data_IF_450520432429
#
_entry.id   IF_450520432429
#
_cell.length_a   1.000
_cell.length_b   1.000
_cell.length_c   1.000
_cell.angle_alpha   90.00
_cell.angle_beta   90.00
_cell.angle_gamma   90.00
#
_symmetry.space_group_name_H-M   'P 1'
#
loop_
_entity.id
_entity.type
_entity.pdbx_description
1 polymer ?
#
# COMPACT_ATOMS: atom_id res chain seq x y z
N UNK A 1 -2.43 -18.27 6.96
CA UNK A 1 -1.98 -16.39 6.03
C UNK A 1 -2.74 -16.22 5.47
N UNK A 2 -3.08 -17.48 3.93
CA UNK A 2 -4.18 -17.19 3.07
C UNK A 2 -4.87 -17.07 3.50
N UNK A 3 -6.11 -17.62 4.52
CA UNK A 3 -7.42 -17.04 5.23
C UNK A 3 -7.66 -15.89 5.86
N UNK A 4 -6.57 -15.27 6.82
CA UNK A 4 -6.37 -14.35 7.22
C UNK A 4 -6.20 -13.00 6.07
N UNK A 5 -5.08 -12.89 5.36
CA UNK A 5 -5.11 -11.69 4.18
C UNK A 5 -5.95 -12.24 3.09
N UNK A 6 -6.51 -13.31 2.76
CA UNK A 6 -8.02 -13.27 2.12
C UNK A 6 -9.08 -12.54 2.35
N UNK A 7 -9.26 -13.37 4.12
CA UNK A 7 -10.31 -12.22 4.35
C UNK A 7 -10.03 -10.39 4.89
N UNK A 8 -9.04 -9.98 4.63
CA UNK A 8 -8.59 -8.97 4.56
C UNK A 8 -8.75 -8.33 3.31
N UNK A 9 -8.51 -9.35 2.61
CA UNK A 9 -8.38 -8.14 1.28
C UNK A 9 -10.02 -8.43 0.57
N UNK A 10 -10.58 -9.39 1.03
CA UNK A 10 -11.89 -9.58 0.84
C UNK A 10 -12.64 -8.90 1.67
N UNK A 11 -12.59 -7.80 2.52
CA UNK A 11 -12.98 -6.97 3.39
C UNK A 11 -13.00 -5.80 3.06
N UNK A 12 -11.90 -5.93 1.91
CA UNK A 12 -11.60 -4.34 1.46
C UNK A 12 -12.30 -4.19 0.21
N UNK A 13 -12.33 -5.61 -0.36
CA UNK A 13 -13.04 -5.51 -1.52
C UNK A 13 -14.53 -5.38 -1.46
N UNK A 14 -15.23 -5.60 0.03
CA UNK A 14 -16.49 -5.77 0.05
C UNK A 14 -16.70 -4.24 0.73
N UNK A 15 -15.98 -3.43 1.42
CA UNK A 15 -15.93 -2.25 1.40
C UNK A 15 -15.67 -1.54 0.39
N UNK A 16 -15.12 -1.33 -1.00
CA UNK A 16 -15.43 -0.68 -2.03
C UNK A 16 -16.53 -1.29 -2.76
N UNK A 17 -17.08 -2.14 -2.81
CA UNK A 17 -18.24 -2.20 -3.30
C UNK A 17 -19.33 -1.81 -2.72
N UNK A 18 -19.34 -1.64 -1.48
CA UNK A 18 -20.99 -0.90 -0.71
C UNK A 18 -20.95 0.56 -1.43
N UNK A 19 -20.56 1.13 -1.36
CA UNK A 19 -20.59 2.47 -2.31
C UNK A 19 -21.29 2.29 -3.94
N UNK A 20 -20.72 1.26 -4.84
CA UNK A 20 -20.89 0.77 -6.17
C UNK A 20 -22.28 -0.07 -6.04
N UNK A 21 -22.56 -0.49 -5.41
CA UNK A 21 -23.79 -1.37 -5.22
C UNK A 21 -25.24 -0.33 -4.67
N UNK A 22 -24.73 0.68 -4.28
CA UNK A 22 -26.14 1.75 -3.54
C UNK A 22 -26.27 2.47 -5.04
N UNK A 23 -24.99 3.06 -5.23
CA UNK A 23 -25.14 4.23 -5.94
C UNK A 23 -25.22 3.94 -7.41
N UNK A 24 -25.01 2.64 -8.14
CA UNK A 24 -23.75 2.18 -9.30
C UNK A 24 -22.93 2.99 -9.39
N UNK A 25 -21.80 2.20 -10.36
CA UNK A 25 -20.38 2.49 -10.47
C UNK A 25 -19.70 4.01 -11.03
N UNK A 26 -20.49 4.84 -11.55
CA UNK A 26 -20.16 6.01 -11.65
C UNK A 26 -21.08 6.98 -10.89
N UNK A 27 -22.10 6.69 -10.81
CA UNK A 27 -22.79 7.76 -9.47
C UNK A 27 -22.22 7.85 -7.78
N UNK A 28 -21.65 6.49 -7.67
CA UNK A 28 -21.26 6.45 -6.14
C UNK A 28 -20.15 7.08 -6.22
N UNK A 29 -19.22 7.04 -6.92
CA UNK A 29 -17.74 6.78 -6.75
C UNK A 29 -17.48 8.80 -6.84
N UNK A 30 -18.07 9.36 -8.09
CA UNK A 30 -18.14 10.83 -7.83
C UNK A 30 -18.97 11.56 -7.21
N UNK A 31 -19.66 10.88 -6.16
CA UNK A 31 -20.19 11.00 -4.77
C UNK A 31 -19.91 11.02 -3.55
N UNK A 32 -19.08 10.13 -3.97
CA UNK A 32 -17.86 9.66 -2.39
C UNK A 32 -16.67 10.85 -2.99
N UNK A 33 -16.56 11.70 -4.05
CA UNK A 33 -14.92 11.91 -4.00
C UNK A 33 -15.55 13.60 -3.78
N UNK A 34 -16.97 14.11 -3.69
CA UNK A 34 -17.36 15.45 -4.09
C UNK A 34 -17.79 15.88 -2.15
N UNK A 35 -17.98 14.88 -1.55
CA UNK A 35 -18.23 14.96 0.04
C UNK A 35 -17.19 14.89 0.93
N UNK A 36 -16.71 15.81 1.25
CA UNK A 36 -15.03 15.94 2.04
C UNK A 36 -15.40 14.66 3.49
N UNK A 37 -16.70 14.59 4.23
CA UNK A 37 -16.42 13.84 5.27
C UNK A 37 -16.44 12.33 4.27
N UNK A 38 -17.27 11.85 3.84
CA UNK A 38 -17.96 10.96 3.14
C UNK A 38 -16.04 10.16 2.47
N UNK A 39 -15.69 11.13 1.91
CA UNK A 39 -14.58 10.97 1.46
C UNK A 39 -13.46 10.89 2.59
N UNK A 40 -12.98 11.49 3.53
CA UNK A 40 -12.27 11.36 4.82
C UNK A 40 -12.49 10.04 5.54
N UNK A 41 -13.65 9.05 5.94
CA UNK A 41 -14.21 8.24 6.21
C UNK A 41 -13.78 7.12 5.72
N UNK A 42 -14.12 7.10 4.32
CA UNK A 42 -13.64 6.26 3.33
C UNK A 42 -12.35 6.49 3.26
N UNK A 43 -11.21 6.68 3.18
CA UNK A 43 -9.95 6.63 3.41
C UNK A 43 -9.21 5.87 4.69
N UNK A 44 -9.73 6.82 5.83
CA UNK A 44 -9.44 6.52 7.19
C UNK A 44 -10.04 4.44 6.68
N UNK A 45 -10.69 4.52 7.06
CA UNK A 45 -11.13 3.07 6.90
C UNK A 45 -10.60 1.81 6.03
N UNK A 46 -10.19 2.22 4.48
CA UNK A 46 -9.38 1.63 3.93
C UNK A 46 -7.83 1.91 4.08
N UNK A 47 -7.68 2.41 5.10
CA UNK A 47 -5.97 3.09 5.39
C UNK A 47 -5.90 1.46 6.53
N UNK A 48 -7.21 1.98 7.64
CA UNK A 48 -6.64 0.78 8.64
C UNK A 48 -6.97 -0.89 8.20
N UNK A 49 -8.36 -0.87 7.38
CA UNK A 49 -8.29 -2.00 6.83
C UNK A 49 -6.67 -2.78 5.99
N UNK A 50 -5.95 -1.67 5.54
CA UNK A 50 -4.59 -1.72 4.91
C UNK A 50 -3.70 -2.45 5.61
N UNK A 51 -3.91 -1.47 7.14
CA UNK A 51 -2.78 -1.75 8.11
C UNK A 51 -2.65 -3.32 8.79
N UNK A 52 -4.19 -3.70 8.97
CA UNK A 52 -4.68 -4.49 9.38
C UNK A 52 -4.31 -5.83 8.75
N UNK A 53 -4.39 -5.80 7.25
CA UNK A 53 -3.11 -7.21 6.41
C UNK A 53 -1.87 -7.23 6.97
N UNK A 54 -1.02 -5.90 7.23
CA UNK A 54 0.10 -6.12 7.60
C UNK A 54 0.49 -6.45 9.08
N UNK A 55 -0.51 -6.31 10.30
CA UNK A 55 -0.73 -7.07 11.23
C UNK A 55 -1.04 -8.15 11.32
N UNK A 56 -1.84 -8.90 10.66
CA UNK A 56 -2.35 -10.35 10.45
C UNK A 56 -1.18 -10.93 10.12
N UNK A 57 -0.26 -9.75 8.92
CA UNK A 57 0.61 -11.41 8.61
C UNK A 57 1.62 -10.98 9.34
N UNK A 58 2.08 -10.06 10.42
CA UNK A 58 3.18 -10.34 10.90
C UNK A 58 2.67 -10.97 12.27
N UNK A 59 1.39 -10.87 12.87
CA UNK A 59 1.06 -11.84 13.67
C UNK A 59 1.05 -13.51 13.15
N UNK A 60 1.72 -14.02 12.01
CA UNK A 60 0.89 -14.86 11.25
C UNK A 60 2.55 -15.52 11.16
N UNK A 61 3.27 -14.86 10.77
CA UNK A 61 5.00 -15.01 10.45
C UNK A 61 6.01 -14.83 11.77
N UNK A 62 5.16 -14.25 13.03
CA UNK A 62 5.74 -13.79 14.35
C UNK A 62 6.20 -15.69 14.76
N UNK A 63 4.91 -16.73 14.61
CA UNK A 63 5.27 -18.14 15.27
C UNK A 63 5.85 -19.06 14.44
N UNK A 64 6.61 -17.98 13.11
CA UNK A 64 7.19 -19.51 11.89
C UNK A 64 8.22 -18.93 12.16
N UNK A 65 8.75 -17.48 12.25
CA UNK A 65 10.03 -16.68 11.80
C UNK A 65 10.97 -15.72 13.35
N UNK A 66 9.94 -16.09 14.06
CA UNK A 66 10.34 -14.76 15.46
C UNK A 66 9.97 -13.37 15.35
N UNK A 67 9.79 -13.28 16.43
CA UNK A 67 9.13 -11.33 16.29
C UNK A 67 10.08 -10.30 15.73
N UNK A 68 11.01 -10.60 15.63
CA UNK A 68 12.49 -9.47 15.18
C UNK A 68 11.90 -9.96 13.36
N UNK A 69 12.47 -11.18 12.78
CA UNK A 69 11.92 -11.24 11.07
C UNK A 69 10.95 -10.84 11.01
N UNK A 70 9.45 -11.19 11.71
CA UNK A 70 8.46 -11.19 11.45
C UNK A 70 8.16 -9.17 10.86
N UNK A 71 9.03 -8.71 12.12
CA UNK A 71 9.07 -7.17 12.10
C UNK A 71 9.69 -6.67 10.62
N UNK A 72 10.55 -7.13 10.46
CA UNK A 72 11.25 -6.84 8.92
C UNK A 72 10.88 -7.34 7.67
N UNK A 73 10.21 -8.68 7.66
CA UNK A 73 9.39 -8.79 6.57
C UNK A 73 7.62 -7.78 6.36
N UNK A 74 7.52 -7.41 7.62
CA UNK A 74 6.52 -6.05 7.46
C UNK A 74 6.82 -4.69 7.11
N UNK A 75 7.53 -4.28 7.42
CA UNK A 75 8.62 -3.08 6.79
C UNK A 75 9.21 -3.29 5.59
N UNK A 76 9.39 -4.33 5.28
CA UNK A 76 9.93 -4.42 3.94
C UNK A 76 8.61 -4.38 2.99
N UNK A 77 7.58 -5.02 3.39
CA UNK A 77 6.59 -4.91 2.49
C UNK A 77 6.10 -3.27 2.29
N UNK A 78 5.60 -3.25 3.55
CA UNK A 78 4.99 -1.78 3.53
C UNK A 78 6.06 -0.83 2.88
N UNK A 79 7.33 -0.69 2.70
CA UNK A 79 8.39 -0.35 2.06
C UNK A 79 7.97 -0.34 0.64
N UNK A 80 8.04 -1.59 0.28
CA UNK A 80 7.89 -2.10 -1.05
C UNK A 80 6.62 -1.43 -2.28
N UNK A 81 5.61 -1.68 -1.28
CA UNK A 81 4.26 -1.35 -1.43
C UNK A 81 4.03 0.42 -2.01
N UNK A 82 5.47 1.10 -0.95
CA UNK A 82 5.20 2.85 -1.26
C UNK A 82 6.55 2.68 -2.20
N UNK A 83 7.44 2.62 -2.33
CA UNK A 83 8.44 2.73 -3.55
C UNK A 83 8.29 2.13 -4.84
N UNK A 84 7.63 0.93 -4.90
CA UNK A 84 7.10 0.58 -5.86
C UNK A 84 6.37 1.69 -6.81
N UNK A 85 5.08 2.13 -6.60
CA UNK A 85 4.29 2.91 -7.53
C UNK A 85 4.94 4.07 -7.47
N UNK A 86 5.60 4.67 -6.35
CA UNK A 86 6.47 6.17 -6.57
C UNK A 86 7.24 6.17 -7.01
N UNK A 87 8.38 5.13 -7.47
CA UNK A 87 9.48 5.12 -8.31
C UNK A 87 8.93 5.46 -9.42
N UNK A 88 7.67 4.52 -10.26
CA UNK A 88 6.75 4.70 -11.47
C UNK A 88 5.96 5.93 -11.62
N UNK A 89 6.24 6.75 -10.90
CA UNK A 89 5.27 7.76 -11.08
C UNK A 89 6.11 8.77 -11.45
N UNK A 90 7.57 8.58 -10.33
CA UNK A 90 9.01 9.39 -10.89
C UNK A 90 9.63 9.74 -11.90
N UNK A 91 9.61 8.21 -12.66
CA UNK A 91 10.25 8.19 -13.92
C UNK A 91 9.34 8.11 -15.02
N UNK A 92 8.15 7.71 -14.90
CA UNK A 92 7.29 8.43 -15.47
C UNK A 92 6.71 9.92 -16.06
N UNK A 93 6.20 10.34 -14.90
CA UNK A 93 5.87 11.50 -14.61
C UNK A 93 4.40 11.37 -13.81
N UNK A 94 4.43 12.09 -13.04
CA UNK A 94 3.14 12.22 -12.50
C UNK A 94 1.37 12.45 -13.17
N UNK A 95 2.07 13.23 -14.51
CA UNK A 95 1.10 13.59 -15.34
C UNK A 95 0.55 12.32 -16.04
N UNK A 96 1.54 11.78 -16.99
CA UNK A 96 1.42 11.29 -17.53
C UNK A 96 0.62 10.10 -16.90
N UNK A 97 0.81 9.55 -16.05
CA UNK A 97 0.65 8.49 -15.04
C UNK A 97 -1.02 8.49 -14.96
N UNK A 98 -1.29 10.04 -14.10
CA UNK A 98 -2.69 10.14 -14.48
C UNK A 98 -3.41 10.22 -15.45
N UNK A 99 -3.23 10.57 -16.38
CA UNK A 99 -3.62 10.89 -18.17
C UNK A 99 -4.20 9.17 -18.54
N UNK A 100 -2.80 8.24 -18.31
CA UNK A 100 -3.36 6.57 -18.51
C UNK A 100 -4.30 6.03 -17.46
N UNK A 101 -4.18 7.04 -16.01
CA UNK A 101 -5.34 5.81 -15.11
C UNK A 101 -6.50 6.66 -15.36
N UNK A 102 -6.88 8.00 -16.08
CA UNK A 102 -8.28 8.49 -16.51
C UNK A 102 -8.98 7.91 -17.72
N UNK A 103 -7.58 7.61 -18.55
CA UNK A 103 -8.14 6.73 -20.13
C UNK A 103 -8.94 5.19 -19.11
N UNK A 104 -7.67 4.85 -18.29
CA UNK A 104 -8.06 3.70 -18.40
C UNK A 104 -9.42 3.23 -17.57
N UNK A 105 -9.66 4.48 -17.23
CA UNK A 105 -11.55 4.19 -16.33
C UNK A 105 -12.28 5.21 -16.78
N UNK A 106 -11.74 5.80 -17.83
CA UNK A 106 -13.03 6.22 -18.80
C UNK A 106 -14.58 5.35 -19.33
N UNK A 107 -14.23 4.03 -19.22
CA UNK A 107 -15.26 3.09 -19.40
C UNK A 107 -16.48 3.05 -18.49
N UNK A 108 -15.63 3.17 -17.01
CA UNK A 108 -16.57 2.91 -15.77
C UNK A 108 -16.90 4.49 -15.64
N UNK A 109 -17.47 5.29 -16.40
CA UNK A 109 -18.19 6.34 -16.61
C UNK A 109 -17.63 7.86 -16.27
N UNK A 110 -16.14 7.65 -16.21
CA UNK A 110 -15.06 8.96 -16.03
C UNK A 110 -15.22 9.26 -14.57
N UNK A 111 -14.15 9.13 -14.03
CA UNK A 111 -13.67 10.36 -12.84
C UNK A 111 -13.71 11.40 -13.74
N UNK A 112 -14.94 12.31 -13.79
CA UNK A 112 -14.27 13.84 -13.91
C UNK A 112 -13.14 14.02 -13.99
N UNK A 113 -12.31 14.74 -14.60
CA UNK A 113 -11.05 14.70 -14.87
C UNK A 113 -10.56 15.34 -13.03
N UNK A 114 -9.67 14.04 -12.38
CA UNK A 114 -9.66 14.07 -11.49
C UNK A 114 -8.68 15.07 -10.58
N UNK A 115 -9.22 15.52 -9.09
CA UNK A 115 -8.65 16.97 -8.52
C UNK A 115 -7.12 16.85 -8.66
N UNK A 116 -6.37 16.01 -9.32
CA UNK A 116 -5.17 15.52 -9.27
C UNK A 116 -4.78 16.54 -10.59
N UNK A 117 -5.70 16.60 -11.06
CA UNK A 117 -5.08 17.89 -13.12
C UNK A 117 -4.95 19.36 -12.10
N UNK A 118 -5.46 19.16 -11.10
CA UNK A 118 -5.57 20.88 -10.91
C UNK A 118 -4.02 20.85 -8.81
N UNK A 119 -4.14 19.85 -8.27
CA UNK A 119 -3.18 19.66 -7.43
C UNK A 119 -2.01 19.77 -8.73
N UNK A 120 -1.09 20.53 -8.39
CA UNK A 120 0.65 20.27 -8.94
C UNK A 120 1.03 19.37 -8.59
N UNK A 121 1.02 18.14 -8.68
CA UNK A 121 1.61 16.94 -7.63
C UNK A 121 3.01 17.25 -8.11
N UNK A 122 3.84 17.48 -7.13
CA UNK A 122 4.86 17.63 -6.66
C UNK A 122 5.44 17.02 -7.23
N UNK A 123 6.51 16.32 -7.90
CA UNK A 123 7.46 15.36 -8.39
C UNK A 123 8.44 14.83 -7.74
N UNK A 124 8.60 15.99 -6.84
CA UNK A 124 9.39 15.76 -5.63
C UNK A 124 8.34 14.59 -4.56
N UNK A 125 7.35 14.78 -4.38
CA UNK A 125 6.73 14.37 -3.42
C UNK A 125 6.65 12.64 -3.85
N UNK A 126 6.78 12.63 -5.10
CA UNK A 126 6.59 11.37 -5.54
C UNK A 126 8.39 10.16 -5.33
N UNK A 127 9.02 11.41 -5.45
CA UNK A 127 10.85 10.80 -4.93
C UNK A 127 11.00 10.35 -3.59
N UNK A 128 10.24 11.50 -2.33
CA UNK A 128 9.90 11.72 -1.41
C UNK A 128 9.41 10.40 -0.68
N UNK A 129 8.36 9.81 -1.42
CA UNK A 129 7.89 8.30 -0.75
C UNK A 129 8.41 7.18 -1.25
N UNK A 130 9.28 7.52 -2.91
CA UNK A 130 10.36 6.01 -3.05
C UNK A 130 11.35 6.13 -2.43
N UNK A 131 12.04 7.60 -1.53
CA UNK A 131 13.25 7.01 -0.72
C UNK A 131 12.49 6.69 0.71
N UNK A 132 11.46 7.63 1.15
CA UNK A 132 10.80 6.52 2.52
C UNK A 132 10.22 4.99 2.33
N UNK A 133 10.04 5.10 1.30
CA UNK A 133 9.68 3.30 0.87
C UNK A 133 11.42 2.75 0.81
N UNK A 134 11.93 2.86 0.08
CA UNK A 134 13.38 2.25 -0.28
C UNK A 134 14.03 2.18 1.18
N UNK A 135 14.11 3.23 2.00
CA UNK A 135 14.21 3.10 3.22
C UNK A 135 14.06 2.71 4.16
N UNK A 136 12.61 2.05 4.21
CA UNK A 136 11.43 1.10 4.96
C UNK A 136 12.00 -0.84 4.39
N UNK A 137 12.44 -0.64 2.95
CA UNK A 137 12.21 -2.10 2.39
C UNK A 137 13.94 -2.18 2.61
N UNK A 138 14.64 -1.49 3.22
CA UNK A 138 16.05 -1.58 3.03
C UNK A 138 16.30 -2.32 4.72
N UNK A 139 15.43 -1.26 6.02
CA UNK A 139 15.61 -2.06 7.11
C UNK A 139 15.09 -3.05 7.52
N UNK A 140 13.77 -2.97 6.48
CA UNK A 140 12.65 -4.46 6.99
C UNK A 140 13.32 -5.66 6.50
N UNK A 141 14.23 -5.31 5.28
CA UNK A 141 15.65 -6.65 4.95
C UNK A 141 16.73 -6.71 5.87
N UNK A 142 16.75 -6.14 6.21
CA UNK A 142 18.06 -6.10 7.12
C UNK A 142 17.36 -7.13 8.71
N UNK A 143 16.59 -6.51 9.21
CA UNK A 143 15.90 -6.74 10.07
C UNK A 143 15.06 -8.63 9.82
N UNK A 144 14.82 -8.66 8.79
CA UNK A 144 14.75 -10.29 8.29
C UNK A 144 15.60 -10.76 8.29
N UNK A 145 17.07 -10.84 7.65
CA UNK A 145 18.17 -11.63 7.86
C UNK A 145 18.85 -11.90 9.50
N UNK A 146 18.13 -13.38 9.49
CA UNK A 146 18.83 -13.47 10.87
C UNK A 146 20.68 -13.70 10.77
N UNK A 147 20.77 -12.98 11.61
CA UNK A 147 22.53 -12.14 11.82
C UNK A 147 23.50 -13.73 11.51
N UNK A 148 24.44 -13.74 10.40
CA UNK A 148 25.45 -14.58 9.94
C UNK A 148 26.36 -14.43 11.20
N UNK A 149 26.33 -15.34 12.12
CA UNK A 149 27.38 -15.85 12.98
C UNK A 149 28.27 -14.75 14.06
N UNK A 150 27.69 -15.07 15.04
CA UNK A 150 28.93 -15.76 16.23
C UNK A 150 29.01 -16.79 16.03
N UNK A 151 29.35 -17.44 15.81
CA UNK A 151 30.03 -19.19 15.53
C UNK A 151 31.54 -18.19 15.38
N UNK A 152 32.25 -18.44 16.50
CA UNK A 152 33.28 -17.16 16.81
C UNK A 152 34.24 -18.83 17.91
N UNK A 153 34.45 -19.24 16.87
CA UNK A 153 35.53 -20.58 17.53
C UNK A 153 35.35 -21.60 18.81
N UNK A 154 35.20 -22.79 18.99
CA UNK A 154 35.69 -23.72 19.60
C UNK A 154 35.49 -24.81 19.08
N UNK A 155 36.03 -26.39 19.65
CA UNK A 155 37.56 -26.42 19.33
C UNK A 155 37.85 -27.36 18.55
N UNK A 156 38.96 -27.81 18.33
CA UNK A 156 39.28 -29.14 18.64
C UNK A 156 40.04 -29.42 19.37
N UNK A 157 39.76 -30.26 20.20
CA UNK A 157 40.72 -31.58 21.49
C UNK A 157 40.03 -31.87 22.59
#
# INVERSE_FOLDING_TARGET
MLAAAGGAVVLRCVWTLIPVAIGGPAAAWSALWTEPVLRWIYALVAAVLLVWVFVAAAWALVMQVGPRAATGFVLAAIGAGLALPALVIGIIGGQTVAEAWATSLAPLGGLAPAPFVWLEFPVAAAWWAATAGGVLCVVGGALAVPGRRAGAGAPPE
#
